data_IF_057086640286
#
_entry.id   IF_057086640286
#
_cell.length_a   1.000
_cell.length_b   1.000
_cell.length_c   1.000
_cell.angle_alpha   90.00
_cell.angle_beta   90.00
_cell.angle_gamma   90.00
#
_symmetry.space_group_name_H-M   'P 1'
#
loop_
_entity.id
_entity.type
_entity.pdbx_description
1 polymer ?
#
# COMPACT_ATOMS: atom_id res chain seq x y z
N UNK A 1 -58.19 -9.59 -9.96
CA UNK A 1 -59.02 -8.69 -9.42
C UNK A 1 -60.29 -9.73 -8.57
N UNK A 2 -61.09 -11.07 -9.44
CA UNK A 2 -62.13 -12.01 -8.74
C UNK A 2 -61.62 -12.52 -7.11
N UNK A 3 -60.56 -12.87 -7.41
CA UNK A 3 -59.91 -13.43 -6.06
C UNK A 3 -59.86 -12.89 -4.86
N UNK A 4 -59.48 -11.21 -5.21
CA UNK A 4 -59.04 -10.64 -4.29
C UNK A 4 -61.08 -10.14 -3.36
N UNK A 5 -62.02 -10.17 -4.46
CA UNK A 5 -63.13 -10.04 -4.17
C UNK A 5 -63.84 -11.18 -3.11
N UNK A 6 -63.24 -11.95 -3.56
CA UNK A 6 -63.83 -13.71 -2.67
C UNK A 6 -63.17 -13.64 -1.74
N UNK A 7 -61.87 -13.13 -1.57
CA UNK A 7 -61.47 -12.84 0.30
C UNK A 7 -61.71 -12.18 0.73
N UNK A 8 -62.92 -11.02 0.24
CA UNK A 8 -63.32 -10.05 1.06
C UNK A 8 -64.73 -10.36 1.62
N UNK A 9 -65.17 -11.56 1.05
CA UNK A 9 -66.35 -12.10 1.79
C UNK A 9 -65.92 -12.60 3.63
N UNK A 10 -67.01 -11.70 4.13
CA UNK A 10 -67.42 -11.87 5.29
C UNK A 10 -67.31 -13.39 6.22
N UNK A 11 -67.37 -14.53 5.18
CA UNK A 11 -67.53 -15.73 5.56
C UNK A 11 -65.99 -16.10 5.51
N UNK A 12 -65.15 -16.34 4.41
CA UNK A 12 -63.66 -16.25 4.04
C UNK A 12 -62.46 -15.52 4.92
N UNK A 13 -63.28 -14.00 5.52
CA UNK A 13 -62.49 -13.53 6.36
C UNK A 13 -62.38 -14.01 7.51
N UNK A 14 -63.61 -13.96 8.23
CA UNK A 14 -64.05 -14.63 9.25
C UNK A 14 -63.28 -16.01 9.94
N UNK A 15 -63.26 -17.11 8.91
CA UNK A 15 -62.79 -18.32 8.57
C UNK A 15 -60.60 -17.89 9.05
N UNK A 16 -60.30 -17.28 7.67
CA UNK A 16 -58.94 -16.91 7.78
C UNK A 16 -58.43 -16.62 9.56
N UNK A 17 -59.36 -15.18 9.95
CA UNK A 17 -59.27 -15.19 11.25
C UNK A 17 -59.65 -16.14 12.25
N UNK A 18 -60.05 -16.79 12.55
CA UNK A 18 -60.35 -17.79 13.16
C UNK A 18 -59.18 -18.70 13.47
N UNK A 19 -59.05 -19.25 12.14
CA UNK A 19 -57.93 -20.34 11.97
C UNK A 19 -56.49 -20.04 12.23
N UNK A 20 -55.92 -18.34 11.51
CA UNK A 20 -54.77 -18.10 12.07
C UNK A 20 -54.95 -16.84 13.66
N UNK A 21 -55.79 -17.19 14.30
CA UNK A 21 -55.70 -16.15 15.40
C UNK A 21 -54.55 -16.33 16.30
N UNK A 22 -53.76 -17.40 16.68
CA UNK A 22 -53.21 -17.54 17.07
C UNK A 22 -51.77 -16.68 16.45
N UNK A 23 -51.64 -16.82 15.30
CA UNK A 23 -50.07 -16.64 14.67
C UNK A 23 -50.68 -14.62 14.23
N UNK A 24 -51.58 -14.23 13.94
CA UNK A 24 -52.18 -12.93 14.23
C UNK A 24 -51.70 -12.36 15.66
N UNK A 25 -52.17 -12.52 17.04
CA UNK A 25 -51.63 -12.56 18.32
C UNK A 25 -49.80 -12.50 18.74
N UNK A 26 -49.70 -13.36 18.06
CA UNK A 26 -47.78 -13.52 17.70
C UNK A 26 -47.27 -12.57 16.86
N UNK A 27 -48.23 -11.86 15.56
CA UNK A 27 -47.87 -10.66 14.74
C UNK A 27 -47.65 -9.23 15.18
N UNK A 28 -49.14 -9.22 16.56
CA UNK A 28 -49.00 -8.55 17.30
C UNK A 28 -47.72 -7.89 18.12
N UNK A 29 -47.80 -8.70 19.13
CA UNK A 29 -46.39 -8.98 20.06
C UNK A 29 -45.07 -8.75 19.35
N UNK A 30 -45.05 -9.53 18.61
CA UNK A 30 -43.54 -9.43 17.94
C UNK A 30 -43.44 -7.64 17.01
N UNK A 31 -44.48 -7.36 16.83
CA UNK A 31 -44.50 -5.67 16.20
C UNK A 31 -44.55 -5.05 17.35
N UNK A 32 -44.76 -4.88 17.81
CA UNK A 32 -44.71 -4.32 19.46
C UNK A 32 -43.80 -4.35 20.05
N UNK A 33 -42.83 -5.68 20.10
CA UNK A 33 -41.31 -5.50 20.39
C UNK A 33 -40.48 -5.29 19.85
N UNK A 34 -40.40 -5.39 18.27
CA UNK A 34 -39.71 -4.98 17.27
C UNK A 34 -39.85 -3.44 17.06
N UNK A 35 -40.99 -2.60 17.69
CA UNK A 35 -41.43 -1.37 17.60
C UNK A 35 -40.51 -0.45 18.74
N UNK A 36 -40.38 -1.29 20.10
CA UNK A 36 -40.21 -0.73 20.85
C UNK A 36 -38.76 -0.72 20.83
N UNK A 37 -38.01 -2.59 20.21
CA UNK A 37 -36.55 -2.41 20.53
C UNK A 37 -35.81 -1.13 19.29
N UNK A 38 -36.28 -1.24 18.28
CA UNK A 38 -36.06 0.28 17.35
C UNK A 38 -36.23 1.33 17.77
N UNK A 39 -36.80 1.94 18.60
CA UNK A 39 -36.89 2.95 19.70
C UNK A 39 -35.55 3.38 20.73
N UNK A 40 -35.29 1.97 20.94
CA UNK A 40 -34.04 1.89 21.79
C UNK A 40 -32.66 1.83 20.91
N UNK A 41 -32.70 1.23 19.65
CA UNK A 41 -31.61 1.06 19.13
C UNK A 41 -30.82 2.34 17.80
N UNK A 42 -32.48 3.40 17.62
CA UNK A 42 -32.42 4.57 17.10
C UNK A 42 -31.64 5.52 17.82
N UNK A 43 -31.82 5.65 19.30
CA UNK A 43 -31.65 6.25 20.37
C UNK A 43 -30.19 5.91 20.45
N UNK A 44 -29.57 4.66 20.42
CA UNK A 44 -27.93 4.50 20.56
C UNK A 44 -27.26 4.65 19.43
N UNK A 45 -28.05 4.50 18.48
CA UNK A 45 -26.95 5.15 17.00
C UNK A 45 -27.09 6.63 16.32
N UNK A 46 -28.29 7.64 17.18
CA UNK A 46 -28.07 8.89 17.23
C UNK A 46 -26.79 9.26 18.03
N UNK A 47 -26.89 8.84 19.24
CA UNK A 47 -26.04 9.07 20.31
C UNK A 47 -24.55 8.64 20.06
N UNK A 48 -24.43 7.73 18.69
CA UNK A 48 -22.94 7.06 18.68
C UNK A 48 -22.69 8.49 17.09
N UNK A 49 -23.49 8.39 16.18
CA UNK A 49 -23.51 9.52 15.62
C UNK A 49 -23.28 11.10 15.82
N UNK A 50 -24.09 11.13 16.98
CA UNK A 50 -23.69 12.50 17.50
C UNK A 50 -22.64 12.79 18.06
N UNK A 51 -22.15 11.70 18.49
CA UNK A 51 -20.40 12.05 19.16
C UNK A 51 -19.41 12.10 17.94
N UNK A 52 -19.72 11.29 16.81
CA UNK A 52 -18.67 11.04 16.22
C UNK A 52 -18.70 12.37 15.15
N UNK A 53 -17.64 12.66 14.32
CA UNK A 53 -17.16 13.58 13.93
C UNK A 53 -17.75 13.82 12.02
N UNK A 54 -19.34 12.70 12.40
CA UNK A 54 -19.81 12.84 10.95
C UNK A 54 -20.50 13.68 10.43
N UNK A 55 -20.11 14.28 9.50
CA UNK A 55 -21.82 15.14 8.86
C UNK A 55 -22.53 14.86 9.04
N UNK A 56 -24.18 16.26 9.55
CA UNK A 56 -25.24 15.72 9.86
C UNK A 56 -25.71 14.85 8.44
N UNK A 57 -25.74 15.25 7.08
CA UNK A 57 -26.26 14.67 6.26
C UNK A 57 -26.04 13.24 6.09
N UNK A 58 -24.67 12.68 6.36
CA UNK A 58 -24.56 11.36 6.79
C UNK A 58 -24.85 10.78 7.40
N UNK A 59 -25.02 11.28 8.65
CA UNK A 59 -25.80 10.76 9.81
C UNK A 59 -27.31 10.42 9.54
N UNK A 60 -28.06 11.25 9.13
CA UNK A 60 -29.29 11.37 8.28
C UNK A 60 -29.35 10.37 7.71
N UNK A 61 -28.64 10.53 6.33
CA UNK A 61 -28.64 9.18 5.23
C UNK A 61 -28.47 7.36 6.03
N UNK A 62 -27.71 7.51 6.67
CA UNK A 62 -27.28 6.23 7.40
C UNK A 62 -28.09 6.00 8.48
N UNK A 63 -29.22 6.96 9.14
CA UNK A 63 -29.95 6.53 9.50
C UNK A 63 -31.59 5.76 8.75
N UNK A 64 -32.03 6.48 8.06
CA UNK A 64 -32.91 6.87 6.78
C UNK A 64 -32.47 5.18 5.88
N UNK A 65 -31.10 4.69 5.79
CA UNK A 65 -31.01 2.98 5.07
C UNK A 65 -31.33 2.30 5.97
N UNK A 66 -30.89 2.20 7.55
CA UNK A 66 -31.25 1.48 8.77
C UNK A 66 -32.43 1.40 8.87
N UNK A 67 -33.13 2.63 8.85
CA UNK A 67 -35.08 2.28 8.66
C UNK A 67 -35.63 1.81 8.04
N UNK A 68 -34.63 1.62 6.55
CA UNK A 68 -35.61 0.90 5.81
C UNK A 68 -34.91 -0.57 5.49
N UNK A 69 -34.23 -0.83 5.83
CA UNK A 69 -33.44 -2.13 6.22
C UNK A 69 -34.40 -3.03 7.33
N UNK A 70 -34.64 -2.26 8.05
CA UNK A 70 -35.70 -2.54 9.43
C UNK A 70 -36.92 -3.10 9.21
N UNK A 71 -37.22 -1.91 8.46
CA UNK A 71 -38.96 -1.92 7.80
C UNK A 71 -39.01 -3.42 7.08
N UNK A 72 -38.17 -3.78 6.08
CA UNK A 72 -37.83 -4.45 5.05
C UNK A 72 -37.62 -6.34 5.95
N UNK A 73 -36.88 -5.95 7.19
CA UNK A 73 -36.64 -7.52 7.55
C UNK A 73 -37.90 -7.70 8.44
N UNK A 74 -38.40 -6.22 8.99
CA UNK A 74 -39.53 -6.80 10.03
C UNK A 74 -40.73 -7.32 9.05
N UNK A 75 -41.23 -6.97 7.81
CA UNK A 75 -42.39 -7.12 7.33
C UNK A 75 -42.07 -8.68 6.99
N UNK A 76 -41.21 -9.33 6.09
CA UNK A 76 -40.62 -10.21 5.95
C UNK A 76 -41.02 -11.45 7.20
N UNK A 77 -40.45 -10.85 8.51
CA UNK A 77 -40.58 -11.81 9.61
C UNK A 77 -42.28 -12.34 9.84
N UNK A 78 -43.08 -10.80 9.49
CA UNK A 78 -44.37 -10.58 9.93
C UNK A 78 -45.11 -12.09 8.81
N UNK A 79 -44.63 -11.71 7.33
CA UNK A 79 -45.42 -12.27 6.46
C UNK A 79 -45.34 -13.65 6.84
N UNK A 80 -43.66 -14.03 7.02
CA UNK A 80 -43.48 -15.59 7.21
C UNK A 80 -44.73 -16.11 8.22
N UNK A 81 -44.71 -15.45 9.59
CA UNK A 81 -45.59 -15.80 11.09
C UNK A 81 -46.92 -16.36 10.31
N UNK A 82 -47.27 -15.62 9.51
CA UNK A 82 -48.46 -15.92 8.60
C UNK A 82 -48.77 -16.95 8.01
N UNK A 83 -48.12 -17.60 7.67
CA UNK A 83 -47.37 -18.39 6.90
C UNK A 83 -47.88 -18.43 5.39
N UNK A 84 -47.32 -17.01 5.04
CA UNK A 84 -47.26 -16.67 3.68
C UNK A 84 -46.70 -17.65 2.95
N UNK A 85 -46.81 -17.85 1.43
CA UNK A 85 -45.25 -18.30 1.36
C UNK A 85 -44.42 -17.11 0.30
N UNK A 86 -43.18 -17.16 1.27
CA UNK A 86 -42.12 -16.02 1.02
C UNK A 86 -41.21 -16.28 -0.08
N UNK A 87 -41.21 -17.72 -0.37
CA UNK A 87 -39.96 -18.47 -1.58
C UNK A 87 -39.78 -17.68 -2.31
N UNK A 88 -40.79 -16.71 -3.25
CA UNK A 88 -40.42 -15.73 -3.89
C UNK A 88 -39.51 -14.46 -3.34
N UNK A 89 -39.87 -14.27 -2.23
CA UNK A 89 -39.44 -12.78 -2.25
C UNK A 89 -38.06 -13.13 -1.38
N UNK A 90 -37.54 -14.36 -0.53
CA UNK A 90 -36.76 -14.99 -0.33
C UNK A 90 -35.88 -14.82 -1.50
N UNK A 91 -36.19 -15.59 -2.54
CA UNK A 91 -35.41 -15.60 -3.87
C UNK A 91 -35.07 -14.36 -4.37
N UNK A 92 -35.87 -13.49 -4.47
CA UNK A 92 -35.59 -11.94 -4.96
C UNK A 92 -34.26 -11.40 -4.02
N UNK A 93 -34.74 -11.19 -2.35
CA UNK A 93 -33.56 -10.88 -1.75
C UNK A 93 -32.20 -11.56 -1.66
N UNK A 94 -32.69 -12.77 -2.14
CA UNK A 94 -30.79 -13.65 -2.58
C UNK A 94 -30.36 -12.98 -3.77
N UNK A 95 -30.73 -13.18 -4.66
CA UNK A 95 -30.12 -12.30 -5.66
C UNK A 95 -29.78 -11.06 -5.93
N UNK A 96 -30.39 -10.49 -5.45
CA UNK A 96 -30.16 -9.26 -4.67
C UNK A 96 -29.30 -8.87 -4.14
N UNK A 97 -28.63 -10.07 -2.62
CA UNK A 97 -27.71 -9.53 -1.81
C UNK A 97 -26.65 -9.61 -2.49
N UNK A 98 -26.23 -11.03 -3.86
CA UNK A 98 -25.57 -11.69 -4.44
C UNK A 98 -24.94 -10.08 -5.12
N UNK A 99 -26.07 -9.79 -6.37
CA UNK A 99 -25.54 -8.12 -7.05
C UNK A 99 -25.14 -6.97 -5.80
N UNK A 100 -25.49 -7.11 -4.64
CA UNK A 100 -25.10 -5.68 -3.82
C UNK A 100 -23.93 -5.81 -3.53
N UNK A 101 -23.33 -7.37 -2.92
CA UNK A 101 -22.47 -8.79 -2.81
C UNK A 101 -21.01 -7.94 -3.32
N UNK A 102 -21.51 -8.34 -4.90
CA UNK A 102 -20.60 -8.13 -5.71
C UNK A 102 -20.39 -6.32 -5.87
N UNK A 103 -21.15 -5.73 -5.95
CA UNK A 103 -21.03 -3.95 -6.13
C UNK A 103 -20.34 -3.68 -4.63
N UNK A 104 -19.91 -4.61 -3.74
CA UNK A 104 -19.14 -4.08 -2.36
C UNK A 104 -18.15 -4.41 -2.49
N UNK A 105 -17.91 -5.22 -3.10
CA UNK A 105 -16.57 -6.37 -2.96
C UNK A 105 -15.28 -5.60 -2.93
N UNK A 106 -15.17 -4.57 -3.53
CA UNK A 106 -13.44 -3.71 -3.40
C UNK A 106 -13.60 -3.23 -1.96
N UNK A 107 -14.70 -2.19 -1.88
CA UNK A 107 -15.06 -1.55 -0.51
C UNK A 107 -14.69 -2.78 0.64
N UNK A 108 -15.15 -3.53 0.44
CA UNK A 108 -14.84 -5.04 2.05
C UNK A 108 -13.63 -5.41 1.57
N UNK A 109 -13.37 -5.30 0.65
CA UNK A 109 -11.30 -5.81 0.50
C UNK A 109 -10.66 -4.79 1.34
N UNK A 110 -11.25 -3.50 0.48
CA UNK A 110 -10.51 -2.37 1.24
C UNK A 110 -10.34 -2.60 2.68
N UNK A 111 -11.42 -2.06 3.13
CA UNK A 111 -12.06 -2.16 4.68
C UNK A 111 -11.38 -3.98 5.30
N UNK A 112 -11.24 -5.06 4.96
CA UNK A 112 -10.32 -6.31 5.16
C UNK A 112 -8.90 -5.96 5.40
N UNK A 113 -8.46 -5.03 4.05
CA UNK A 113 -6.92 -4.65 4.13
C UNK A 113 -6.49 -3.82 5.27
N UNK A 114 -7.02 -2.52 5.55
CA UNK A 114 -7.25 -2.25 6.58
C UNK A 114 -7.00 -2.92 7.84
N UNK A 115 -8.06 -3.49 7.89
CA UNK A 115 -8.06 -4.47 9.45
C UNK A 115 -6.52 -5.39 9.40
N UNK A 116 -6.25 -5.85 8.57
CA UNK A 116 -5.01 -6.95 8.07
C UNK A 116 -3.94 -6.03 8.75
N UNK A 117 -3.72 -4.55 8.30
CA UNK A 117 -2.16 -3.86 7.97
C UNK A 117 -2.25 -3.27 9.61
N UNK A 118 -3.75 -3.18 10.44
CA UNK A 118 -3.81 -2.63 11.80
C UNK A 118 -3.51 -3.88 12.74
N UNK A 119 -3.95 -5.06 12.31
CA UNK A 119 -3.18 -6.26 13.37
C UNK A 119 -2.15 -6.62 13.12
N UNK A 120 -1.72 -6.76 11.60
CA UNK A 120 -0.06 -7.40 12.08
C UNK A 120 0.93 -6.43 11.43
N UNK A 121 0.36 -5.26 11.11
CA UNK A 121 1.60 -4.05 10.88
C UNK A 121 2.52 -4.68 9.95
N UNK A 122 2.63 -5.24 9.04
CA UNK A 122 3.71 -5.31 8.09
C UNK A 122 4.46 -3.97 7.94
N UNK A 123 3.81 -2.58 8.02
CA UNK A 123 4.28 -1.73 7.98
C UNK A 123 3.11 -0.72 9.12
N UNK A 124 4.13 0.04 9.18
CA UNK A 124 3.43 0.81 10.59
C UNK A 124 3.76 2.65 9.97
N UNK A 125 2.96 3.70 10.23
CA UNK A 125 3.00 4.85 10.32
C UNK A 125 4.47 5.61 10.72
N UNK A 126 5.14 6.01 9.81
CA UNK A 126 6.22 6.71 10.05
C UNK A 126 7.55 5.77 8.91
N UNK A 127 6.84 4.88 8.90
CA UNK A 127 8.01 3.48 8.26
C UNK A 127 8.00 4.28 6.61
N UNK A 128 9.23 3.92 6.04
CA UNK A 128 9.21 4.29 4.42
C UNK A 128 8.97 2.52 3.88
N UNK A 129 8.06 3.04 2.72
CA UNK A 129 7.42 2.62 1.93
C UNK A 129 7.74 2.51 0.36
N UNK A 130 8.33 1.43 0.09
CA UNK A 130 8.39 1.07 -1.58
C UNK A 130 6.69 0.62 -2.11
N UNK A 131 5.99 1.21 -3.04
CA UNK A 131 4.73 0.57 -3.53
C UNK A 131 5.17 1.25 -5.60
N UNK A 132 5.24 -0.18 -5.41
CA UNK A 132 4.94 0.24 -7.26
C UNK A 132 6.03 1.25 -7.83
N UNK A 133 5.80 2.14 -8.28
CA UNK A 133 6.85 3.10 -8.29
C UNK A 133 7.31 4.31 -7.73
N UNK A 134 6.40 4.15 -6.54
CA UNK A 134 6.24 5.41 -5.62
C UNK A 134 7.15 4.96 -4.34
N UNK A 135 7.89 5.82 -3.65
CA UNK A 135 8.79 5.44 -2.11
C UNK A 135 8.09 6.76 -1.28
N UNK A 136 7.84 6.64 -0.04
CA UNK A 136 7.73 7.59 0.64
C UNK A 136 7.13 7.14 2.07
N UNK A 137 6.88 7.82 3.03
CA UNK A 137 6.47 8.09 4.49
C UNK A 137 5.19 7.46 4.58
N UNK A 138 4.68 6.48 5.38
CA UNK A 138 3.21 6.45 5.85
C UNK A 138 3.27 7.26 6.64
N UNK A 139 1.98 8.06 6.50
CA UNK A 139 1.23 9.26 7.21
C UNK A 139 0.42 8.54 8.07
N UNK A 140 -0.75 8.36 7.53
CA UNK A 140 -1.80 7.24 7.70
C UNK A 140 -2.09 6.73 7.23
N UNK A 141 -3.10 5.17 8.22
CA UNK A 141 -3.39 4.37 7.81
C UNK A 141 -5.18 4.51 8.34
N UNK A 142 -5.95 4.16 7.02
CA UNK A 142 -7.60 5.02 7.55
C UNK A 142 -8.32 3.58 7.21
N UNK A 143 -9.52 3.50 7.50
CA UNK A 143 -10.16 2.42 7.27
C UNK A 143 -10.35 1.43 5.85
N UNK A 144 -9.95 2.73 4.60
CA UNK A 144 -10.23 2.14 3.71
C UNK A 144 -8.81 2.19 2.85
N UNK A 145 -8.13 3.37 3.10
CA UNK A 145 -7.19 3.36 2.54
C UNK A 145 -5.72 4.05 3.19
N UNK A 146 -4.68 3.73 2.83
CA UNK A 146 -2.86 4.45 3.78
C UNK A 146 -2.63 5.66 2.65
N UNK A 147 -2.51 6.17 3.72
CA UNK A 147 -1.80 7.97 3.01
C UNK A 147 0.21 8.11 3.03
N UNK A 148 0.46 7.94 2.24
CA UNK A 148 2.20 8.23 2.00
C UNK A 148 2.28 9.26 0.81
N UNK A 149 3.23 9.80 1.67
CA UNK A 149 3.43 11.12 1.48
C UNK A 149 5.21 10.88 1.00
N UNK A 150 5.69 11.32 -0.67
CA UNK A 150 6.48 11.18 -1.47
C UNK A 150 7.85 11.62 -0.63
N UNK A 151 9.09 11.90 -1.15
CA UNK A 151 10.34 12.73 -0.85
C UNK A 151 9.66 14.05 -1.53
N UNK A 152 9.43 14.06 -2.69
CA UNK A 152 8.92 15.35 -3.47
C UNK A 152 7.63 16.09 -2.82
N UNK A 153 6.93 15.66 -1.58
CA UNK A 153 5.97 16.12 -0.81
C UNK A 153 4.74 15.62 -1.71
N UNK A 154 4.31 15.07 -2.29
CA UNK A 154 3.42 14.41 -2.89
C UNK A 154 2.42 13.25 -1.90
N UNK A 155 1.18 13.37 -2.37
CA UNK A 155 0.18 12.86 -1.32
C UNK A 155 -0.12 11.34 -2.40
N UNK A 156 0.18 10.00 -1.87
CA UNK A 156 0.00 9.21 -2.52
C UNK A 156 -0.91 8.48 -2.03
N UNK A 157 -1.84 8.46 -1.97
CA UNK A 157 -3.22 7.66 -1.47
C UNK A 157 -3.74 6.32 -2.14
N UNK A 158 -3.44 5.30 -1.05
CA UNK A 158 -3.10 3.56 -1.87
C UNK A 158 -4.54 3.00 -1.08
N UNK A 159 -5.36 2.44 -1.89
CA UNK A 159 -6.21 1.06 -1.28
C UNK A 159 -6.08 0.37 -0.55
N UNK A 160 -6.03 0.22 0.65
CA UNK A 160 -5.89 -0.71 1.47
C UNK A 160 -5.86 -2.66 1.14
N UNK A 161 -6.84 -2.66 0.74
CA UNK A 161 -7.17 -4.56 -0.09
C UNK A 161 -5.96 -4.84 -1.22
N UNK A 162 -5.78 -3.12 -2.18
CA UNK A 162 -4.22 -3.62 -3.15
C UNK A 162 -2.95 -3.74 -2.32
N UNK A 163 -2.50 -3.09 -1.27
CA UNK A 163 -1.77 -3.01 -0.86
C UNK A 163 -1.07 -3.90 -0.30
N UNK A 164 -2.51 -5.06 0.36
CA UNK A 164 -2.52 -5.90 1.60
C UNK A 164 -1.89 -7.23 0.39
N UNK A 165 -2.75 -6.58 -0.80
CA UNK A 165 -2.41 -8.08 -2.25
C UNK A 165 -1.57 -7.89 -3.07
N UNK A 166 -0.42 -7.13 -2.81
CA UNK A 166 0.65 -6.99 -3.90
C UNK A 166 1.93 -6.88 -2.98
N UNK A 167 2.82 -6.95 -3.53
CA UNK A 167 4.31 -7.01 -3.08
C UNK A 167 4.35 -5.39 -2.64
N UNK A 168 4.91 -5.53 -1.53
CA UNK A 168 5.68 -4.21 -0.75
C UNK A 168 6.81 -4.32 -0.12
N UNK A 169 7.68 -3.49 -0.26
CA UNK A 169 9.07 -2.92 0.13
C UNK A 169 9.33 -2.19 1.18
N UNK A 170 9.34 -2.57 2.80
CA UNK A 170 9.36 -1.68 3.92
C UNK A 170 10.82 -1.65 4.06
N UNK A 171 11.29 -0.28 3.53
CA UNK A 171 12.63 0.03 4.01
C UNK A 171 13.45 0.40 5.27
N UNK A 172 12.08 0.83 6.10
CA UNK A 172 12.36 1.36 7.43
C UNK A 172 12.53 0.15 8.61
N UNK A 173 11.61 -0.84 8.30
CA UNK A 173 11.48 -2.20 9.31
C UNK A 173 12.47 -2.70 10.09
N UNK A 174 13.38 -2.93 9.03
CA UNK A 174 15.06 -3.34 9.24
C UNK A 174 15.46 -2.25 9.84
N UNK A 175 16.55 -2.06 10.62
CA UNK A 175 17.38 -1.06 11.28
C UNK A 175 18.53 -1.15 10.28
N UNK A 176 18.92 -1.90 9.67
CA UNK A 176 20.26 -2.08 8.34
C UNK A 176 19.95 -2.35 7.48
N UNK A 177 20.51 -1.70 6.77
CA UNK A 177 20.73 -2.21 4.98
C UNK A 177 21.84 -2.12 4.24
N UNK A 178 21.81 -2.99 3.29
CA UNK A 178 23.04 -3.46 2.05
C UNK A 178 22.74 -1.97 1.37
N UNK A 179 23.99 -1.49 1.23
CA UNK A 179 24.15 -0.41 0.17
C UNK A 179 25.28 -1.05 -1.04
N UNK A 180 24.44 -1.05 -2.08
CA UNK A 180 25.01 -1.81 -3.13
C UNK A 180 25.35 -0.33 -4.47
N UNK A 181 26.88 -0.55 -4.60
CA UNK A 181 27.46 0.28 -5.17
C UNK A 181 27.84 -0.24 -6.88
N UNK A 182 27.83 -0.21 -7.69
CA UNK A 182 28.45 -0.31 -8.80
C UNK A 182 29.26 0.60 -9.83
N UNK A 183 30.55 0.61 -9.89
CA UNK A 183 31.52 1.61 -10.04
C UNK A 183 32.38 0.71 -11.36
N UNK A 184 32.01 2.05 -12.31
CA UNK A 184 33.42 0.95 -13.51
C UNK A 184 34.03 1.77 -13.83
N UNK A 185 35.42 1.12 -14.07
CA UNK A 185 36.73 2.01 -14.20
C UNK A 185 36.90 1.78 -16.04
N UNK A 186 38.51 1.96 -16.39
CA UNK A 186 38.81 1.95 -18.02
C UNK A 186 39.33 0.56 -17.41
N UNK A 187 39.40 -0.14 -18.98
CA UNK A 187 40.06 -1.31 -18.51
C UNK A 187 41.64 -1.55 -18.26
N UNK A 188 42.32 -0.31 -18.62
CA UNK A 188 43.30 0.38 -19.17
C UNK A 188 43.94 -0.05 -17.08
N UNK A 189 42.77 0.52 -16.05
CA UNK A 189 43.42 0.51 -14.89
C UNK A 189 43.58 -0.38 -14.24
N UNK A 190 44.81 -0.19 -13.07
CA UNK A 190 45.21 -1.56 -12.17
C UNK A 190 44.17 -1.83 -11.19
N UNK A 191 43.83 -3.19 -11.33
CA UNK A 191 42.65 -3.52 -10.88
C UNK A 191 43.14 -3.89 -9.30
N UNK A 192 43.94 -3.59 -8.74
CA UNK A 192 44.45 -4.17 -7.62
C UNK A 192 44.98 -2.68 -7.19
N UNK A 193 45.55 -1.63 -7.85
CA UNK A 193 45.24 -0.77 -7.03
C UNK A 193 43.89 -0.15 -6.92
N UNK A 194 42.70 0.20 -7.84
CA UNK A 194 41.43 0.58 -7.74
C UNK A 194 41.00 -0.36 -6.27
N UNK A 195 41.02 -1.92 -6.31
CA UNK A 195 40.74 -2.13 -5.05
C UNK A 195 41.29 -2.00 -3.58
N UNK A 196 42.56 -1.37 -4.18
CA UNK A 196 42.78 -0.82 -2.59
C UNK A 196 42.50 0.45 -2.05
N UNK A 197 42.57 1.67 -2.86
CA UNK A 197 41.95 2.87 -2.87
C UNK A 197 40.16 2.64 -2.74
N UNK A 198 39.41 1.49 -3.26
CA UNK A 198 38.19 1.80 -3.04
C UNK A 198 37.84 1.41 -1.16
N UNK A 199 38.62 0.04 -0.88
CA UNK A 199 38.73 -0.60 0.53
C UNK A 199 39.64 0.92 1.14
N UNK A 200 40.12 1.46 1.25
CA UNK A 200 40.39 2.69 2.01
C UNK A 200 39.76 3.41 1.90
N UNK A 201 38.74 4.03 1.31
CA UNK A 201 37.79 4.98 1.05
C UNK A 201 36.75 4.34 2.09
N UNK A 202 36.28 2.77 1.79
CA UNK A 202 35.15 1.89 3.13
C UNK A 202 35.68 2.13 4.07
N UNK A 203 37.13 1.83 4.19
CA UNK A 203 37.87 2.07 5.65
C UNK A 203 37.87 2.92 6.75
N UNK A 204 38.12 4.44 6.29
CA UNK A 204 37.65 5.51 6.94
C UNK A 204 36.30 6.02 6.83
N UNK A 205 35.37 5.18 6.17
CA UNK A 205 34.19 5.55 6.73
C UNK A 205 33.26 4.18 7.54
N UNK A 206 34.05 3.42 7.97
CA UNK A 206 33.93 2.96 9.00
C UNK A 206 33.76 3.53 10.61
N UNK A 207 32.24 3.49 11.18
CA UNK A 207 32.14 3.79 12.20
C UNK A 207 32.65 2.90 13.46
N UNK A 208 34.05 3.58 14.14
CA UNK A 208 34.43 3.28 15.48
C UNK A 208 34.10 3.65 16.48
N UNK A 209 33.55 2.77 17.33
CA UNK A 209 33.33 3.26 18.26
C UNK A 209 34.38 4.06 19.71
N UNK A 210 35.67 4.01 19.15
CA UNK A 210 36.53 4.70 20.09
C UNK A 210 37.01 6.07 19.15
N UNK A 211 36.15 6.37 18.77
CA UNK A 211 36.42 8.13 18.22
C UNK A 211 34.52 8.61 18.52
N UNK A 212 34.47 8.59 20.05
CA UNK A 212 33.40 9.17 20.58
C UNK A 212 34.57 10.80 20.56
N UNK A 213 33.82 11.37 19.90
CA UNK A 213 33.09 13.28 19.84
C UNK A 213 34.34 13.93 20.50
N UNK A 214 35.96 14.29 19.69
CA UNK A 214 36.75 15.24 20.25
C UNK A 214 35.79 16.70 19.56
N UNK A 215 35.00 17.43 21.15
CA UNK A 215 34.23 18.67 20.20
C UNK A 215 35.37 19.48 19.45
N UNK A 216 34.63 20.21 18.61
CA UNK A 216 35.60 20.69 17.49
C UNK A 216 35.10 20.35 15.79
N UNK A 217 34.29 21.42 15.17
CA UNK A 217 33.88 21.85 13.94
C UNK A 217 34.40 20.95 13.19
N UNK A 218 34.45 19.19 13.12
CA UNK A 218 34.75 18.79 11.62
C UNK A 218 34.47 17.16 12.13
N UNK A 219 32.82 16.95 12.61
CA UNK A 219 32.97 15.33 12.89
C UNK A 219 32.61 14.50 11.30
N UNK A 220 33.72 13.78 11.01
CA UNK A 220 33.31 13.22 9.79
C UNK A 220 32.50 11.91 10.41
N UNK A 221 31.30 12.25 9.58
CA UNK A 221 30.54 10.97 10.09
C UNK A 221 30.75 9.99 9.30
N UNK A 222 30.30 9.06 10.14
CA UNK A 222 31.18 7.52 9.80
C UNK A 222 29.58 6.73 9.51
N UNK A 223 29.26 6.55 8.37
CA UNK A 223 28.07 5.78 8.01
C UNK A 223 27.91 4.07 8.25
N UNK A 224 29.55 3.60 7.39
CA UNK A 224 29.09 2.21 7.87
C UNK A 224 29.81 1.43 8.86
N UNK A 225 28.79 0.41 8.79
CA UNK A 225 29.09 -0.20 10.06
C UNK A 225 29.87 -1.79 9.56
N UNK A 226 30.49 -2.18 10.71
CA UNK A 226 31.99 -2.78 10.39
C UNK A 226 31.24 -4.17 10.61
N UNK A 227 30.56 -4.58 10.71
CA UNK A 227 29.76 -5.86 10.63
C UNK A 227 28.10 -5.92 9.65
N UNK A 228 27.98 -6.50 8.96
CA UNK A 228 28.82 -7.85 8.02
C UNK A 228 30.13 -6.98 8.07
N UNK A 229 31.00 -7.89 6.79
CA UNK A 229 32.37 -6.88 6.94
C UNK A 229 32.17 -6.39 5.51
N UNK A 230 32.75 -5.15 4.92
CA UNK A 230 32.78 -4.20 3.45
C UNK A 230 33.16 -5.65 2.55
N UNK A 231 32.79 -5.80 1.64
CA UNK A 231 33.17 -6.85 0.61
C UNK A 231 33.11 -5.73 -1.05
N UNK A 232 34.29 -5.57 -1.85
CA UNK A 232 34.63 -4.96 -2.82
C UNK A 232 35.64 -6.25 -3.34
N UNK A 233 34.94 -5.65 -4.90
CA UNK A 233 35.41 -6.86 -6.04
C UNK A 233 34.91 -6.59 -7.24
N UNK A 234 35.69 -7.31 -8.56
CA UNK A 234 35.19 -7.09 -9.76
C UNK A 234 33.64 -8.24 -9.89
N UNK A 235 33.01 -7.30 -10.74
CA UNK A 235 31.50 -7.84 -10.50
C UNK A 235 30.97 -8.41 -12.05
N UNK A 236 31.48 -7.43 -13.20
CA UNK A 236 31.57 -7.48 -14.17
C UNK A 236 32.28 -6.64 -15.34
N UNK A 237 32.77 -7.50 -16.55
CA UNK A 237 33.28 -7.43 -17.73
C UNK A 237 32.50 -6.58 -18.54
N UNK A 238 32.00 -4.42 -18.34
CA UNK A 238 31.05 -4.40 -19.18
C UNK A 238 31.93 -3.92 -20.57
N UNK A 239 30.73 -3.79 -21.05
CA UNK A 239 31.18 -3.03 -22.62
C UNK A 239 32.41 -2.04 -23.15
N UNK A 240 32.11 -1.02 -21.57
CA UNK A 240 33.07 0.28 -21.96
C UNK A 240 34.09 0.28 -20.36
N UNK A 241 33.88 -0.95 -19.58
CA UNK A 241 33.82 -0.48 -18.23
C UNK A 241 34.30 -1.58 -17.64
N UNK A 242 35.78 -1.56 -16.53
CA UNK A 242 35.27 -3.38 -15.64
C UNK A 242 34.52 -2.51 -14.76
N UNK A 243 33.70 -3.52 -14.15
CA UNK A 243 32.61 -2.62 -12.96
C UNK A 243 32.79 -3.69 -11.77
N UNK A 244 33.37 -2.69 -10.83
CA UNK A 244 33.19 -3.10 -9.51
C UNK A 244 32.36 -3.24 -8.73
N UNK A 245 32.14 -3.88 -7.81
CA UNK A 245 30.72 -3.89 -6.78
C UNK A 245 31.28 -3.82 -5.37
N UNK A 246 30.73 -2.80 -4.51
CA UNK A 246 30.79 -2.19 -3.18
C UNK A 246 29.69 -2.66 -2.62
N UNK A 247 29.65 -3.24 -1.45
CA UNK A 247 28.77 -4.16 -0.61
C UNK A 247 28.97 -3.36 0.85
N UNK A 248 28.71 -2.48 0.97
CA UNK A 248 28.41 -1.96 2.65
C UNK A 248 26.93 -2.02 3.23
N UNK A 249 27.48 -2.61 4.96
CA UNK A 249 26.06 -2.27 5.41
C UNK A 249 25.68 -0.96 6.13
N UNK A 250 24.82 0.00 6.31
CA UNK A 250 24.27 0.84 6.98
C UNK A 250 23.08 0.99 7.91
N UNK A 251 23.01 1.87 8.97
CA UNK A 251 21.72 2.17 9.18
C UNK A 251 20.61 2.28 8.10
N UNK A 252 19.64 2.05 8.18
CA UNK A 252 18.48 2.48 7.25
C UNK A 252 18.38 4.32 7.42
N UNK A 253 18.23 4.98 8.48
CA UNK A 253 18.12 5.85 8.29
C UNK A 253 19.57 6.91 7.40
N UNK A 254 20.64 6.57 7.47
CA UNK A 254 21.69 6.46 6.37
C UNK A 254 22.08 6.10 5.26
N UNK A 255 21.37 5.35 4.48
CA UNK A 255 21.22 5.08 3.56
C UNK A 255 21.72 6.33 2.03
N UNK A 256 20.78 7.09 2.16
CA UNK A 256 20.99 8.01 0.96
C UNK A 256 22.10 8.65 1.43
N UNK A 257 22.31 9.67 2.63
CA UNK A 257 23.87 10.31 3.00
C UNK A 257 24.78 9.45 2.81
N UNK A 258 24.92 8.49 3.42
CA UNK A 258 26.13 6.98 2.69
C UNK A 258 26.38 6.95 1.23
N UNK A 259 25.25 7.05 0.61
CA UNK A 259 25.19 7.26 -1.11
C UNK A 259 25.81 7.86 -2.02
N UNK A 260 25.07 9.03 -1.47
CA UNK A 260 26.00 10.12 -1.81
C UNK A 260 27.31 10.61 -1.58
N UNK A 261 27.75 10.35 -0.25
CA UNK A 261 28.83 10.68 0.14
C UNK A 261 30.09 9.88 -0.44
N UNK A 262 29.87 8.58 -0.65
CA UNK A 262 30.58 7.74 -1.42
C UNK A 262 30.75 7.98 -2.49
N UNK A 263 29.71 8.37 -3.63
CA UNK A 263 29.99 8.53 -4.66
C UNK A 263 30.90 9.77 -4.87
N UNK A 264 31.01 10.76 -4.24
CA UNK A 264 31.62 12.01 -4.30
C UNK A 264 32.85 11.92 -3.77
N UNK A 265 33.71 11.05 -2.92
CA UNK A 265 34.66 10.57 -2.49
C UNK A 265 35.41 9.90 -3.34
N UNK A 266 34.55 8.41 -3.43
CA UNK A 266 34.88 8.06 -4.75
C UNK A 266 35.64 8.77 -6.04
N UNK A 267 34.76 9.41 -6.45
CA UNK A 267 35.28 10.78 -7.95
C UNK A 267 36.56 11.67 -7.45
N UNK A 268 36.67 11.95 -6.40
CA UNK A 268 37.58 12.80 -5.77
C UNK A 268 38.88 11.85 -5.68
N UNK A 269 38.68 11.02 -5.11
CA UNK A 269 39.58 10.21 -5.16
C UNK A 269 40.59 9.30 -6.33
N UNK A 270 39.23 9.51 -7.07
CA UNK A 270 40.05 8.37 -8.42
C UNK A 270 40.54 9.31 -9.34
N UNK A 271 40.09 10.08 -9.17
CA UNK A 271 41.15 11.74 -9.78
C UNK A 271 42.24 11.77 -9.73
N UNK A 272 42.51 11.76 -8.03
CA UNK A 272 43.68 12.28 -7.33
C UNK A 272 44.76 11.27 -7.78
N UNK A 273 44.06 9.74 -8.04
CA UNK A 273 45.13 8.68 -7.52
C UNK A 273 45.18 8.29 -9.54
N UNK A 274 44.71 8.74 -10.55
CA UNK A 274 44.57 8.59 -11.92
C UNK A 274 43.46 7.55 -12.32
N UNK A 275 43.14 7.14 -11.67
CA UNK A 275 41.48 6.10 -11.98
C UNK A 275 40.69 6.69 -12.83
N UNK A 276 41.00 6.21 -14.19
CA UNK A 276 39.96 6.76 -15.31
C UNK A 276 38.58 5.80 -14.97
N UNK A 277 37.55 6.79 -15.21
CA UNK A 277 35.67 6.37 -14.99
C UNK A 277 35.77 6.58 -16.57
N UNK A 278 35.78 5.58 -17.68
CA UNK A 278 35.54 5.55 -19.11
C UNK A 278 34.20 6.41 -19.50
N UNK A 279 34.24 6.99 -20.86
CA UNK A 279 33.46 7.17 -21.55
C UNK A 279 32.79 5.85 -22.00
N UNK A 280 31.88 6.25 -22.60
CA UNK A 280 31.31 4.62 -23.41
C UNK A 280 32.15 4.71 -24.69
N UNK A 281 32.73 3.36 -24.65
CA UNK A 281 33.93 3.52 -25.75
C UNK A 281 33.42 2.54 -27.44
N UNK A 282 33.83 3.32 -28.46
CA UNK A 282 33.33 2.62 -29.57
C UNK A 282 34.54 1.97 -30.54
N UNK A 283 34.55 1.45 -30.95
CA UNK A 283 35.33 0.54 -32.44
C UNK A 283 34.90 1.53 -33.90
N UNK A 284 35.71 2.16 -33.87
CA UNK A 284 35.41 2.55 -35.33
C UNK A 284 36.05 2.30 -36.52
N UNK A 285 35.75 1.68 -37.24
CA UNK A 285 36.61 0.92 -38.81
C UNK A 285 36.35 1.87 -39.41
N UNK A 286 37.05 2.72 -40.32
CA UNK A 286 36.83 3.55 -40.98
C UNK A 286 37.25 2.78 -42.48
N UNK A 287 36.39 2.24 -43.23
CA UNK A 287 37.28 1.88 -44.52
C UNK A 287 37.13 3.13 -45.73
N UNK A 288 38.57 3.54 -46.08
CA UNK A 288 38.27 4.83 -47.04
C UNK A 288 38.40 3.56 -48.33
N UNK A 289 37.00 4.03 -48.80
CA UNK A 289 36.58 3.69 -50.11
C UNK A 289 37.38 5.34 -50.89
N UNK A 290 38.66 4.94 -51.20
CA UNK A 290 39.05 6.54 -51.98
C UNK A 290 38.50 6.25 -53.11
N UNK A 291 37.40 6.88 -53.83
CA UNK A 291 36.93 7.09 -55.17
C UNK A 291 37.75 7.96 -55.31
N UNK A 292 38.69 8.42 -56.43
CA UNK A 292 39.68 9.33 -57.11
C UNK A 292 38.51 10.23 -58.14
N UNK A 293 38.14 11.21 -57.51
CA UNK A 293 36.80 12.33 -58.44
C UNK A 293 38.46 12.76 -59.21
N UNK A 294 38.40 11.87 -60.42
CA UNK A 294 38.85 12.39 -61.42
C UNK A 294 38.54 13.94 -61.98
N UNK A 295 38.59 15.07 -61.81
CA UNK A 295 38.46 16.62 -62.26
C UNK A 295 38.91 16.45 -63.75
N UNK A 296 37.62 16.10 -64.09
CA UNK A 296 37.38 16.36 -65.66
C UNK A 296 37.49 18.35 -66.04
N UNK A 297 38.39 19.05 -66.02
CA UNK A 297 38.99 19.88 -66.98
C UNK A 297 38.47 19.86 -68.05
N UNK A 298 36.84 20.54 -68.31
CA UNK A 298 37.08 21.41 -69.73
C UNK A 298 36.48 22.57 -69.62
#
# INVERSE_FOLDING_TARGET
>A
MKGFKEFLEWENLSRFLKENAFKIVIMIVIFKIAKYAKKHIDKVIRIILDKSRIDKSVASFLMSLYSILYYIVLTYVLIDILGINTSSITTFFSAAGIVLGIAFKETIGNFGGGLIILTFKPFKVGDMIEYNKYVGEVKSIEMFYTKMKTPQNELVIIPNGIITNTELRNMTNEKVRRLDMIIGVSYNSDIKKVKEVLNDIVKENIFRKDQRSVEGNNEKEHYILPVPEPTIGVVELGESSVNFNIFVYTKSENYFNLKLKLNEEIKIRFDAENIEIPYPQMDVHINKQVKDWEICSK
#
